data_IF_940600733719
#
_entry.id   IF_940600733719
#
_cell.length_a   1.000
_cell.length_b   1.000
_cell.length_c   1.000
_cell.angle_alpha   90.00
_cell.angle_beta   90.00
_cell.angle_gamma   90.00
#
_symmetry.space_group_name_H-M   'P 1'
#
loop_
_entity.id
_entity.type
_entity.pdbx_description
1 polymer ?
#
# COMPACT_ATOMS: atom_id res chain seq x y z
N UNK A 1 3.88 -31.13 1.35
CA UNK A 1 3.08 -31.01 2.24
C UNK A 1 1.44 -30.86 2.19
N UNK A 2 0.82 -32.08 3.34
CA UNK A 2 -0.98 -32.13 2.53
C UNK A 2 -1.19 -30.34 2.37
N UNK A 3 -2.00 -30.86 1.15
CA UNK A 3 -3.09 -29.22 0.58
C UNK A 3 -3.92 -29.61 2.31
N UNK A 4 -3.88 -28.67 2.78
CA UNK A 4 -5.52 -28.50 3.84
C UNK A 4 -6.60 -28.31 3.49
N UNK A 5 -7.42 -30.30 3.03
CA UNK A 5 -8.52 -29.71 2.32
C UNK A 5 -9.46 -29.38 3.29
N UNK A 6 -9.92 -27.52 2.55
CA UNK A 6 -11.26 -27.61 2.83
C UNK A 6 -12.15 -28.33 3.30
N UNK A 7 -12.70 -28.46 4.84
CA UNK A 7 -14.16 -28.94 5.07
C UNK A 7 -15.45 -28.59 4.91
N UNK A 8 -16.19 -29.40 5.38
CA UNK A 8 -17.66 -28.64 5.30
C UNK A 8 -17.01 -27.32 6.59
N UNK A 9 -17.08 -27.54 7.57
CA UNK A 9 -16.44 -26.90 9.40
C UNK A 9 -16.13 -25.31 8.01
N UNK A 10 -14.90 -25.47 7.41
CA UNK A 10 -14.05 -24.69 6.72
C UNK A 10 -15.07 -23.35 6.19
N UNK A 11 -16.07 -24.01 4.99
CA UNK A 11 -17.21 -23.54 4.69
C UNK A 11 -18.51 -22.86 5.57
N UNK A 12 -19.05 -23.48 6.67
CA UNK A 12 -20.12 -22.69 7.59
C UNK A 12 -19.35 -22.07 8.11
N UNK A 13 -18.05 -21.83 8.82
CA UNK A 13 -16.96 -20.56 9.48
C UNK A 13 -16.87 -19.48 8.74
N UNK A 14 -16.25 -19.53 7.07
CA UNK A 14 -16.68 -18.40 6.09
C UNK A 14 -18.01 -17.86 6.18
N UNK A 15 -18.99 -18.83 5.68
CA UNK A 15 -20.16 -18.12 5.53
C UNK A 15 -20.52 -17.63 6.87
N UNK A 16 -20.47 -18.02 7.72
CA UNK A 16 -20.99 -17.26 9.08
C UNK A 16 -19.85 -15.82 9.16
N UNK A 17 -18.66 -16.07 8.88
CA UNK A 17 -17.82 -14.70 9.01
C UNK A 17 -18.42 -13.71 7.70
N UNK A 18 -18.85 -14.10 6.83
CA UNK A 18 -19.48 -12.85 5.71
C UNK A 18 -20.41 -12.79 6.07
N UNK A 19 -21.67 -13.46 5.99
CA UNK A 19 -22.84 -12.88 6.71
C UNK A 19 -23.14 -11.84 8.29
N UNK A 20 -22.07 -11.90 9.37
CA UNK A 20 -21.21 -11.29 9.82
C UNK A 20 -21.18 -9.85 9.61
N UNK A 21 -20.32 -9.57 8.15
CA UNK A 21 -19.24 -8.75 7.88
C UNK A 21 -20.95 -7.59 6.91
N UNK A 22 -21.90 -8.65 6.27
CA UNK A 22 -22.63 -8.27 5.91
C UNK A 22 -23.68 -6.93 6.47
N UNK A 23 -23.98 -8.17 7.70
CA UNK A 23 -24.72 -6.82 8.86
C UNK A 23 -23.77 -6.24 9.68
N UNK A 24 -22.43 -6.12 9.39
CA UNK A 24 -21.96 -4.77 9.97
C UNK A 24 -21.15 -5.33 11.19
N UNK A 25 -21.09 -6.31 11.83
CA UNK A 25 -20.91 -7.19 12.77
C UNK A 25 -19.39 -7.49 13.01
N UNK A 26 -18.79 -6.61 12.46
CA UNK A 26 -16.96 -6.56 12.41
C UNK A 26 -16.56 -7.19 13.80
N UNK A 27 -16.90 -6.92 14.97
CA UNK A 27 -15.71 -7.78 15.86
C UNK A 27 -16.36 -8.95 15.69
N UNK A 28 -17.24 -9.52 15.81
CA UNK A 28 -17.88 -11.22 15.72
C UNK A 28 -17.40 -11.63 14.77
N UNK A 29 -17.27 -11.27 13.42
CA UNK A 29 -16.75 -11.88 11.94
C UNK A 29 -15.12 -11.92 12.19
N UNK A 30 -14.55 -11.44 13.06
CA UNK A 30 -13.12 -11.45 13.61
C UNK A 30 -12.90 -12.27 14.37
N UNK A 31 -13.65 -12.53 15.59
CA UNK A 31 -13.51 -13.78 16.09
C UNK A 31 -13.61 -14.76 15.49
N UNK A 32 -15.06 -14.92 14.12
CA UNK A 32 -15.17 -16.25 13.78
C UNK A 32 -13.69 -16.59 12.71
N UNK A 33 -13.34 -15.34 11.98
CA UNK A 33 -11.44 -15.53 11.55
C UNK A 33 -10.94 -16.14 12.45
N UNK A 34 -10.46 -15.90 13.67
CA UNK A 34 -9.49 -16.21 14.68
C UNK A 34 -9.76 -17.37 15.03
N UNK A 35 -11.11 -18.06 15.19
CA UNK A 35 -11.61 -19.44 15.08
C UNK A 35 -11.27 -20.39 14.21
N UNK A 36 -11.29 -20.07 12.72
CA UNK A 36 -10.55 -20.04 11.72
C UNK A 36 -9.40 -20.49 11.71
N UNK A 37 -8.54 -19.17 12.28
CA UNK A 37 -7.22 -19.32 12.13
C UNK A 37 -6.27 -20.63 12.97
N UNK A 38 -7.09 -20.98 14.11
CA UNK A 38 -6.84 -22.08 14.79
C UNK A 38 -7.01 -22.84 14.41
N UNK A 39 -7.49 -23.28 13.69
CA UNK A 39 -8.14 -25.14 12.58
C UNK A 39 -7.71 -24.83 11.17
N UNK A 40 -7.11 -23.88 11.01
CA UNK A 40 -6.76 -23.48 9.66
C UNK A 40 -5.43 -22.88 9.66
N UNK A 41 -4.06 -22.56 10.24
CA UNK A 41 -3.32 -21.18 10.43
C UNK A 41 -2.59 -21.18 9.57
N UNK A 42 -2.77 -21.81 8.01
CA UNK A 42 -2.14 -21.76 6.68
C UNK A 42 -2.93 -21.02 5.39
N UNK A 43 -4.04 -21.35 5.76
CA UNK A 43 -5.21 -21.03 5.39
C UNK A 43 -4.93 -19.37 4.57
N UNK A 44 -5.25 -19.37 3.03
CA UNK A 44 -4.48 -18.04 2.36
C UNK A 44 -5.82 -17.18 2.69
N UNK A 45 -7.14 -17.50 2.64
CA UNK A 45 -8.21 -16.82 2.68
C UNK A 45 -8.09 -16.33 3.91
N UNK A 46 -8.05 -17.09 4.94
CA UNK A 46 -8.04 -16.87 6.78
C UNK A 46 -7.33 -15.55 6.67
N UNK A 47 -6.10 -15.81 6.26
CA UNK A 47 -4.98 -15.00 6.62
C UNK A 47 -4.94 -13.77 6.36
N UNK A 48 -5.42 -13.92 4.92
CA UNK A 48 -5.47 -12.24 3.83
C UNK A 48 -6.65 -11.38 4.97
N UNK A 49 -8.07 -12.45 5.48
CA UNK A 49 -9.26 -11.38 6.04
C UNK A 49 -8.76 -11.12 7.16
N UNK A 50 -7.85 -11.89 8.38
CA UNK A 50 -7.84 -11.16 9.79
C UNK A 50 -7.04 -10.19 9.35
N UNK A 51 -5.83 -10.49 8.44
CA UNK A 51 -4.70 -8.89 8.55
C UNK A 51 -5.32 -8.14 7.77
N UNK A 52 -6.57 -8.46 7.18
CA UNK A 52 -7.57 -6.61 6.56
C UNK A 52 -8.35 -6.72 7.63
N UNK A 53 -8.68 -7.00 8.67
CA UNK A 53 -9.79 -6.95 9.90
C UNK A 53 -9.06 -6.56 10.77
N UNK A 54 -7.69 -6.63 11.11
CA UNK A 54 -7.01 -6.02 12.02
C UNK A 54 -6.29 -4.57 11.57
N UNK A 55 -6.16 -4.15 10.61
CA UNK A 55 -5.74 -3.14 9.76
C UNK A 55 -6.89 -2.51 9.92
N UNK A 56 -8.37 -2.67 9.71
CA UNK A 56 -9.59 -2.03 10.01
C UNK A 56 -9.93 -1.51 11.11
N UNK A 57 -9.60 -2.09 12.04
CA UNK A 57 -9.71 -2.15 13.94
C UNK A 57 -8.24 -1.51 14.58
N UNK A 58 -7.34 -1.08 13.82
CA UNK A 58 -5.91 -0.32 14.00
C UNK A 58 -4.77 -1.75 14.66
N UNK A 59 -5.02 -2.62 14.37
CA UNK A 59 -4.20 -3.47 15.25
C UNK A 59 -3.37 -3.42 13.82
N UNK A 60 -2.21 -2.95 13.45
CA UNK A 60 -1.59 -2.59 12.28
C UNK A 60 -0.24 -4.12 12.90
N UNK A 61 0.05 -3.77 14.03
CA UNK A 61 1.48 -5.15 14.52
C UNK A 61 0.99 -6.69 14.10
N UNK A 62 -0.17 -6.50 14.96
CA UNK A 62 -0.94 -7.98 14.04
C UNK A 62 -1.20 -8.09 12.43
N UNK A 63 -1.65 -7.35 11.86
CA UNK A 63 -1.94 -7.51 10.28
C UNK A 63 -0.83 -7.20 9.79
N UNK A 64 0.18 -7.03 10.20
CA UNK A 64 2.14 -6.85 9.66
C UNK A 64 2.25 -8.61 9.86
N UNK A 65 2.01 -9.00 11.09
CA UNK A 65 2.66 -10.38 11.29
C UNK A 65 1.54 -11.16 10.52
N UNK A 66 0.27 -11.48 10.12
CA UNK A 66 -0.19 -12.65 9.48
C UNK A 66 -0.05 -11.91 8.00
N UNK A 67 0.33 -11.04 7.68
CA UNK A 67 0.84 -10.71 6.09
C UNK A 67 2.74 -10.98 5.93
N UNK A 68 3.17 -10.91 7.05
CA UNK A 68 4.74 -11.72 6.74
C UNK A 68 4.21 -13.23 6.59
N UNK A 69 3.88 -13.64 6.93
CA UNK A 69 3.03 -14.72 6.85
C UNK A 69 2.84 -15.73 5.63
N UNK A 70 1.98 -14.83 5.24
CA UNK A 70 1.33 -14.73 3.89
C UNK A 70 2.72 -14.67 2.80
N UNK A 71 3.77 -14.23 2.92
CA UNK A 71 4.95 -13.84 1.88
C UNK A 71 5.79 -15.04 2.03
N UNK A 72 5.66 -15.68 3.11
CA UNK A 72 6.59 -17.25 3.22
C UNK A 72 6.10 -18.18 1.70
N UNK A 73 4.98 -17.77 1.00
CA UNK A 73 3.96 -18.93 0.15
C UNK A 73 5.05 -18.87 -0.93
N UNK A 74 4.68 -19.44 -1.81
CA UNK A 74 5.43 -19.51 -3.34
C UNK A 74 4.73 -18.96 -4.23
N UNK A 75 3.02 -18.49 -4.01
CA UNK A 75 2.50 -18.36 -5.11
C UNK A 75 1.81 -16.84 -4.36
N UNK A 76 2.56 -15.87 -3.48
CA UNK A 76 2.31 -14.70 -2.64
C UNK A 76 1.73 -13.75 -4.05
N UNK A 77 0.76 -13.13 -4.05
CA UNK A 77 0.18 -11.80 -4.77
C UNK A 77 0.55 -10.30 -4.67
N UNK A 78 1.13 -9.89 -5.32
CA UNK A 78 1.18 -8.30 -5.50
C UNK A 78 1.03 -7.55 -4.93
N UNK A 79 -0.56 -7.69 -3.90
CA UNK A 79 -1.33 -7.14 -2.99
C UNK A 79 -0.82 -7.29 -1.57
N UNK A 80 -0.44 -8.44 -1.12
CA UNK A 80 -0.05 -8.77 -0.24
C UNK A 80 1.34 -8.52 0.09
N UNK A 81 1.95 -8.06 -0.65
CA UNK A 81 3.35 -6.90 -0.65
C UNK A 81 2.64 -5.82 -0.70
N UNK A 82 2.66 -5.28 -1.60
CA UNK A 82 1.62 -3.72 -1.11
C UNK A 82 1.05 -3.86 -0.13
N UNK A 83 0.50 -4.12 0.81
CA UNK A 83 -0.43 -4.29 2.03
C UNK A 83 0.86 -4.28 3.20
N UNK A 84 1.48 -5.27 3.10
CA UNK A 84 2.60 -5.11 3.94
C UNK A 84 3.81 -4.00 3.60
N UNK A 85 3.82 -3.59 2.68
CA UNK A 85 4.61 -2.49 2.22
C UNK A 85 3.85 -1.10 3.40
N UNK A 86 2.48 -0.86 2.68
CA UNK A 86 1.83 0.14 3.48
C UNK A 86 1.77 0.45 4.62
N UNK A 87 1.72 -0.98 5.76
CA UNK A 87 1.42 -0.85 7.05
C UNK A 87 2.92 -0.97 7.74
N UNK A 88 3.80 -1.52 6.92
CA UNK A 88 5.56 -0.92 7.65
C UNK A 88 5.39 0.58 7.44
N UNK A 89 5.20 1.11 6.56
CA UNK A 89 5.07 2.36 5.90
C UNK A 89 4.56 3.51 7.04
N UNK A 90 3.49 3.28 7.49
CA UNK A 90 2.35 3.70 7.94
C UNK A 90 2.88 3.61 9.89
N UNK A 91 3.90 2.28 10.17
CA UNK A 91 4.38 2.13 11.69
C UNK A 91 5.95 2.55 11.39
N UNK A 92 6.77 3.76 10.53
CA UNK A 92 7.51 3.82 10.19
C UNK A 92 8.61 2.67 9.95
N UNK A 93 8.43 1.78 9.79
CA UNK A 93 9.52 0.53 9.36
C UNK A 93 9.92 1.09 7.70
N UNK A 94 10.55 2.05 7.74
CA UNK A 94 10.87 2.44 6.18
C UNK A 94 11.53 1.65 5.29
N UNK A 95 12.37 0.78 6.09
CA UNK A 95 13.35 0.00 5.09
C UNK A 95 12.73 -1.52 4.68
N UNK A 96 11.76 -2.05 5.75
CA UNK A 96 10.85 -2.88 5.25
C UNK A 96 9.99 -2.69 4.35
N UNK A 97 9.45 -1.25 4.12
CA UNK A 97 8.41 -1.06 3.40
C UNK A 97 8.76 -1.06 1.60
N UNK A 98 10.27 -0.17 2.06
CA UNK A 98 11.23 -0.28 0.97
C UNK A 98 10.90 -1.38 0.34
N UNK A 99 11.41 -2.61 1.35
CA UNK A 99 11.89 -4.05 0.52
C UNK A 99 10.07 -4.74 0.05
N UNK A 100 9.46 -4.86 0.77
CA UNK A 100 7.74 -5.00 0.24
C UNK A 100 7.10 -4.20 -0.96
N UNK A 101 7.25 -3.21 -1.12
CA UNK A 101 6.89 -2.60 -2.15
C UNK A 101 7.86 -2.73 -3.73
N UNK A 102 9.45 -2.73 -3.55
CA UNK A 102 9.87 -3.71 -4.69
C UNK A 102 9.73 -4.95 -4.82
N UNK A 103 9.02 -5.73 -4.06
CA UNK A 103 8.60 -7.34 -4.48
C UNK A 103 7.00 -7.05 -4.67
N UNK A 104 6.17 -6.01 -4.28
CA UNK A 104 5.12 -5.84 -5.21
C UNK A 104 5.16 -5.10 -6.86
N UNK A 105 6.10 -4.92 -6.92
CA UNK A 105 6.90 -3.85 -8.05
C UNK A 105 7.17 -5.52 -9.23
N UNK A 106 7.80 -6.30 -8.40
CA UNK A 106 8.23 -7.35 -9.14
C UNK A 106 7.71 -8.28 -9.93
N UNK A 107 6.38 -8.59 -8.53
CA UNK A 107 4.93 -9.15 -9.49
C UNK A 107 4.34 -8.81 -10.20
N UNK A 108 4.15 -7.30 -10.20
CA UNK A 108 3.42 -6.59 -10.99
C UNK A 108 4.00 -5.18 -11.09
N UNK A 109 4.45 -5.20 -12.50
CA UNK A 109 4.88 -3.74 -12.82
C UNK A 109 3.95 -2.69 -12.96
N UNK A 110 3.04 -3.25 -13.10
CA UNK A 110 1.72 -1.79 -13.18
C UNK A 110 0.85 -1.53 -12.18
N UNK A 111 1.33 -2.29 -10.84
CA UNK A 111 0.46 -1.77 -9.66
C UNK A 111 1.10 -0.15 -9.55
N UNK A 112 0.05 0.26 -9.59
CA UNK A 112 0.94 2.11 -9.23
C UNK A 112 0.48 2.83 -8.09
N UNK A 113 0.17 2.23 -7.07
CA UNK A 113 0.37 1.98 -5.62
C UNK A 113 1.09 1.83 -4.86
N UNK A 114 2.21 0.86 -5.79
CA UNK A 114 3.33 0.06 -5.12
C UNK A 114 4.30 1.37 -5.52
N UNK A 115 4.26 1.81 -6.74
CA UNK A 115 5.39 2.88 -7.20
C UNK A 115 5.14 3.95 -6.46
N UNK A 116 3.86 4.62 -6.22
CA UNK A 116 3.58 5.94 -5.61
C UNK A 116 4.62 5.63 -3.68
N UNK A 117 3.75 4.63 -3.31
CA UNK A 117 4.77 4.05 -2.33
C UNK A 117 6.02 3.88 -1.96
N UNK A 118 6.60 3.36 -2.84
CA UNK A 118 7.95 3.25 -2.71
C UNK A 118 8.64 4.90 -3.44
N UNK A 119 8.23 5.54 -3.67
CA UNK A 119 8.81 7.27 -4.01
C UNK A 119 8.22 7.79 -2.59
N UNK A 120 7.36 7.44 -1.64
CA UNK A 120 7.51 8.21 -0.71
C UNK A 120 8.67 7.51 0.24
N UNK A 121 8.84 6.57 0.49
CA UNK A 121 9.42 5.37 1.48
C UNK A 121 11.00 6.18 0.61
N UNK A 122 11.22 6.05 -0.32
CA UNK A 122 12.50 6.82 -0.62
C UNK A 122 12.71 8.08 -0.62
N UNK A 123 11.97 9.24 -0.57
CA UNK A 123 11.67 10.51 0.26
C UNK A 123 12.11 10.80 1.44
N UNK A 124 11.87 9.85 2.32
CA UNK A 124 11.91 9.72 3.41
C UNK A 124 13.70 8.85 3.91
N UNK A 125 14.04 8.04 2.77
CA UNK A 125 15.37 7.77 3.42
C UNK A 125 16.18 9.04 2.63
N UNK A 126 15.76 9.71 1.86
CA UNK A 126 16.12 10.94 1.58
C UNK A 126 17.25 10.58 -0.16
N UNK A 127 16.79 9.43 -0.40
CA UNK A 127 17.42 8.85 -1.96
C UNK A 127 16.67 9.38 -2.94
N UNK A 128 16.54 10.77 -3.14
CA UNK A 128 16.05 11.47 -4.24
C UNK A 128 15.83 10.90 -5.55
N UNK A 129 16.69 10.25 -6.32
CA UNK A 129 17.51 10.08 -7.59
C UNK A 129 16.33 8.83 -7.83
N UNK A 130 16.23 7.44 -6.78
CA UNK A 130 15.36 7.01 -6.71
C UNK A 130 13.79 7.17 -6.88
N UNK A 131 13.64 8.14 -5.65
CA UNK A 131 12.19 8.45 -5.69
C UNK A 131 11.86 8.97 -6.74
N UNK A 132 12.05 10.10 -7.62
CA UNK A 132 12.04 10.97 -8.82
C UNK A 132 11.45 9.55 -9.97
N UNK A 133 12.56 8.11 -9.89
CA UNK A 133 12.06 7.13 -10.48
C UNK A 133 11.01 6.64 -10.57
N UNK A 134 10.80 6.15 -9.60
CA UNK A 134 9.53 5.46 -8.92
C UNK A 134 8.37 6.34 -8.81
N UNK A 135 8.24 8.07 -8.64
CA UNK A 135 7.04 8.72 -8.76
C UNK A 135 6.95 8.93 -10.29
N UNK A 136 7.60 9.07 -10.99
CA UNK A 136 7.78 8.71 -12.43
C UNK A 136 6.83 7.91 -13.46
N UNK A 137 7.30 6.66 -12.70
CA UNK A 137 6.35 5.37 -13.24
C UNK A 137 4.93 5.71 -12.74
N UNK A 138 5.33 6.46 -11.24
CA UNK A 138 3.54 6.55 -11.17
C UNK A 138 2.69 7.23 -11.94
N UNK A 139 3.43 8.38 -12.37
CA UNK A 139 2.35 9.64 -13.05
C UNK A 139 2.43 9.10 -14.60
N UNK A 140 2.96 7.78 -14.84
CA UNK A 140 3.16 7.14 -16.35
C UNK A 140 1.92 6.27 -16.36
N UNK A 141 1.34 5.88 -15.18
CA UNK A 141 0.44 5.06 -14.69
C UNK A 141 -0.61 5.71 -14.86
N UNK A 142 -0.93 6.57 -13.54
CA UNK A 142 -1.54 7.75 -13.62
C UNK A 142 -1.51 8.87 -13.84
N UNK A 143 -1.53 9.09 -15.22
CA UNK A 143 -1.37 10.85 -15.43
C UNK A 143 -2.39 11.80 -15.23
N UNK A 144 -3.15 11.44 -14.70
CA UNK A 144 -4.23 12.25 -13.90
C UNK A 144 -4.25 12.44 -12.18
N UNK A 145 -3.60 11.16 -11.76
CA UNK A 145 -3.95 11.44 -10.22
C UNK A 145 -2.54 12.46 -9.97
N UNK A 146 -2.82 13.74 -9.06
CA UNK A 146 -2.21 14.71 -8.31
C UNK A 146 -1.12 14.28 -7.32
N UNK A 147 -1.51 12.72 -6.56
CA UNK A 147 -0.34 12.87 -5.60
C UNK A 147 1.17 12.60 -6.07
N UNK A 148 1.47 11.84 -7.07
CA UNK A 148 2.93 11.51 -7.42
C UNK A 148 3.51 13.12 -8.34
N UNK A 149 2.87 13.44 -8.59
CA UNK A 149 2.66 14.62 -9.34
C UNK A 149 3.39 15.68 -8.15
N UNK A 150 2.50 16.09 -7.58
CA UNK A 150 2.76 16.73 -6.01
C UNK A 150 4.08 16.28 -5.44
N UNK A 151 4.31 15.20 -5.58
CA UNK A 151 5.89 14.81 -4.57
C UNK A 151 6.76 14.76 -5.39
N UNK A 152 6.67 14.64 -6.97
CA UNK A 152 7.75 14.83 -7.65
C UNK A 152 7.85 16.40 -7.83
N UNK A 153 7.31 17.24 -7.65
CA UNK A 153 7.77 18.87 -7.79
C UNK A 153 8.30 19.48 -6.89
N UNK A 154 7.91 18.32 -5.19
CA UNK A 154 8.27 19.13 -3.93
C UNK A 154 10.22 18.19 -3.43
N UNK A 155 10.22 17.29 -4.11
CA UNK A 155 11.53 16.34 -4.67
C UNK A 155 12.42 17.54 -5.67
N UNK A 156 12.09 17.91 -6.83
CA UNK A 156 12.73 18.98 -7.48
C UNK A 156 13.01 20.20 -6.70
N UNK A 157 12.04 20.76 -5.65
CA UNK A 157 12.73 21.97 -5.05
C UNK A 157 13.21 22.07 -3.73
N UNK A 158 12.87 20.92 -3.59
CA UNK A 158 14.07 20.02 -2.32
C UNK A 158 15.62 19.86 -2.76
N UNK A 159 15.39 19.61 -4.15
CA UNK A 159 16.64 19.45 -4.95
C UNK A 159 17.65 20.78 -5.32
N UNK A 160 17.13 22.01 -5.49
CA UNK A 160 17.23 22.89 -6.14
C UNK A 160 17.24 22.85 -7.57
N UNK A 161 16.07 22.37 -7.96
CA UNK A 161 15.84 22.08 -9.42
C UNK A 161 14.37 22.84 -9.54
N UNK A 162 14.60 24.12 -9.67
CA UNK A 162 13.26 25.05 -9.68
C UNK A 162 12.78 24.69 -10.63
N UNK A 163 13.31 24.64 -12.08
CA UNK A 163 12.93 24.43 -13.39
C UNK A 163 11.89 23.52 -13.28
N UNK A 164 12.40 22.20 -13.06
CA UNK A 164 11.34 20.99 -13.07
C UNK A 164 10.35 20.41 -12.34
N UNK A 165 10.44 21.62 -11.14
CA UNK A 165 9.19 22.01 -10.34
C UNK A 165 8.38 22.69 -10.92
N UNK A 166 8.63 23.98 -11.62
CA UNK A 166 7.91 24.60 -11.95
C UNK A 166 7.30 24.16 -13.60
N UNK A 167 7.63 22.98 -14.10
CA UNK A 167 6.93 22.70 -15.32
C UNK A 167 5.99 21.82 -14.78
N UNK A 168 6.03 21.22 -13.74
CA UNK A 168 4.96 20.36 -12.74
C UNK A 168 3.55 21.01 -12.33
N UNK A 169 4.36 22.10 -11.61
CA UNK A 169 3.15 22.85 -11.33
C UNK A 169 2.40 23.79 -11.91
N UNK A 170 2.84 24.32 -13.63
CA UNK A 170 2.14 24.54 -14.68
C UNK A 170 1.37 23.32 -15.11
N UNK A 171 1.88 21.63 -14.97
CA UNK A 171 0.96 21.01 -15.41
C UNK A 171 -0.08 20.61 -14.41
N UNK A 172 0.27 20.97 -13.23
CA UNK A 172 -1.36 20.54 -12.16
C UNK A 172 -2.27 21.58 -12.01
N UNK A 173 -1.57 22.69 -12.86
CA UNK A 173 -2.71 23.94 -12.84
C UNK A 173 -3.62 23.66 -13.81
N UNK A 174 -3.77 22.42 -15.01
CA UNK A 174 -4.56 22.22 -16.46
C UNK A 174 -5.46 21.57 -15.70
N UNK A 175 -5.20 20.72 -14.39
CA UNK A 175 -6.60 19.42 -14.00
C UNK A 175 -6.64 19.33 -13.05
N UNK A 176 -5.70 19.87 -11.81
CA UNK A 176 -5.43 20.03 -10.56
C UNK A 176 -5.11 21.49 -9.75
N UNK A 177 -5.50 22.49 -10.07
CA UNK A 177 -5.45 23.86 -9.99
C UNK A 177 -5.27 24.03 -8.32
N UNK A 178 -6.09 23.24 -7.34
CA UNK A 178 -5.80 22.93 -5.80
C UNK A 178 -3.98 22.88 -5.56
N UNK A 179 -3.83 21.56 -6.17
CA UNK A 179 -2.29 21.29 -5.67
C UNK A 179 -1.16 22.11 -6.71
N UNK A 180 -1.35 22.45 -7.51
CA UNK A 180 -0.59 23.40 -8.10
C UNK A 180 -0.49 24.82 -7.40
N UNK A 181 -1.57 25.30 -6.46
CA UNK A 181 -1.59 26.64 -5.71
C UNK A 181 -0.76 26.23 -4.29
N UNK A 182 -1.31 25.38 -3.99
CA UNK A 182 -0.39 24.41 -2.72
C UNK A 182 1.29 24.55 -3.41
N UNK A 183 1.72 23.99 -4.07
CA UNK A 183 3.10 23.66 -4.25
C UNK A 183 3.37 25.36 -4.53
N UNK A 184 3.04 25.93 -4.96
CA UNK A 184 3.63 27.61 -5.28
C UNK A 184 3.54 27.84 -3.82
N UNK A 185 2.86 27.71 -2.77
CA UNK A 185 3.10 28.24 -1.42
C UNK A 185 4.12 27.63 -0.89
N UNK A 186 4.10 26.16 -0.93
CA UNK A 186 5.01 25.67 -0.33
C UNK A 186 6.74 25.78 -0.65
N UNK A 187 6.86 26.05 -1.89
CA UNK A 187 8.16 26.00 -2.39
C UNK A 187 8.64 27.30 -3.07
N UNK A 188 7.65 28.51 -3.05
CA UNK A 188 7.98 29.85 -3.28
C UNK A 188 7.89 30.28 -4.82
N UNK A 189 7.68 29.11 -5.83
CA UNK A 189 7.87 29.20 -6.68
C UNK A 189 6.21 29.62 -7.95
N UNK A 190 5.89 31.07 -7.41
CA UNK A 190 4.75 31.30 -8.17
C UNK A 190 4.99 31.19 -9.85
N UNK A 191 4.34 31.18 -10.25
CA UNK A 191 4.08 30.98 -11.98
C UNK A 191 2.60 31.00 -12.81
#
# INVERSE_FOLDING_TARGET
MPVNKRNLDWYLLKWRANALIIIGLKNQAMDVFEEMNRQFPHDDYVLTSLAFMKTEHGDKAGAIADYKRLTLKPDVSEVIWYNLGFLQEEMGQTQDAEHSFRQAIKLNENLDQAWYGLGLVLIQLQRFDEAIKALKKNTKLQPMSPYAWYQLARVYAERNQPEEATKIILHLKEFEPKFAKQLERETGLGV
#
